data_IF_650499405714
#
_entry.id   IF_650499405714
#
_cell.length_a   1.000
_cell.length_b   1.000
_cell.length_c   1.000
_cell.angle_alpha   90.00
_cell.angle_beta   90.00
_cell.angle_gamma   90.00
#
_symmetry.space_group_name_H-M   'P 1'
#
loop_
_entity.id
_entity.type
_entity.pdbx_description
1 polymer ?
2 water ?
#
# COMPACT_ATOMS: atom_id res chain seq x y z
N UNK A 4 14.48 -17.98 -13.66
CA UNK A 4 14.11 -16.53 -13.51
C UNK A 4 14.48 -15.66 -14.73
N UNK A 5 13.47 -15.43 -15.57
CA UNK A 5 13.59 -14.45 -16.64
C UNK A 5 13.94 -13.08 -16.07
N UNK A 6 14.34 -12.21 -16.97
CA UNK A 6 14.59 -10.83 -16.65
C UNK A 6 13.29 -10.14 -16.22
N UNK A 7 12.23 -10.46 -16.94
CA UNK A 7 10.91 -9.89 -16.65
C UNK A 7 10.43 -10.31 -15.24
N UNK A 8 10.66 -11.56 -14.86
CA UNK A 8 10.25 -12.07 -13.53
C UNK A 8 11.09 -11.39 -12.41
N UNK A 9 12.38 -11.26 -12.67
CA UNK A 9 13.26 -10.52 -11.77
C UNK A 9 12.77 -9.09 -11.50
N UNK A 10 12.40 -8.40 -12.58
CA UNK A 10 11.92 -7.00 -12.53
C UNK A 10 10.51 -6.89 -11.89
N UNK A 11 9.69 -7.93 -12.06
CA UNK A 11 8.35 -8.01 -11.45
C UNK A 11 8.53 -8.19 -9.92
N UNK A 12 9.42 -9.11 -9.53
CA UNK A 12 9.79 -9.29 -8.10
C UNK A 12 10.36 -8.04 -7.41
N UNK A 13 11.30 -7.36 -8.06
CA UNK A 13 11.74 -6.05 -7.58
C UNK A 13 10.59 -5.10 -7.33
N UNK A 14 9.65 -5.06 -8.29
CA UNK A 14 8.42 -4.28 -8.14
C UNK A 14 7.56 -4.68 -6.94
N UNK A 15 7.20 -5.96 -6.83
CA UNK A 15 6.45 -6.49 -5.68
C UNK A 15 7.12 -6.16 -4.33
N UNK A 16 8.45 -6.23 -4.31
CA UNK A 16 9.21 -5.91 -3.12
C UNK A 16 9.11 -4.44 -2.78
N UNK A 17 9.07 -3.56 -3.79
CA UNK A 17 8.80 -2.14 -3.56
C UNK A 17 7.41 -2.03 -2.92
N UNK A 18 6.42 -2.67 -3.57
CA UNK A 18 5.04 -2.70 -3.06
C UNK A 18 4.97 -3.15 -1.60
N UNK A 19 5.63 -4.27 -1.29
CA UNK A 19 5.66 -4.79 0.07
C UNK A 19 6.28 -3.76 1.08
N UNK A 20 7.42 -3.16 0.75
CA UNK A 20 8.00 -2.12 1.61
C UNK A 20 7.02 -0.96 1.87
N UNK A 21 6.30 -0.57 0.82
CA UNK A 21 5.28 0.47 0.90
C UNK A 21 4.11 0.06 1.75
N UNK A 22 3.71 -1.22 1.66
CA UNK A 22 2.65 -1.75 2.55
C UNK A 22 3.03 -1.79 4.05
N UNK A 23 4.24 -2.25 4.38
CA UNK A 23 4.71 -2.19 5.80
C UNK A 23 4.79 -0.77 6.28
N UNK A 24 5.22 0.13 5.38
CA UNK A 24 5.25 1.53 5.70
C UNK A 24 3.84 2.04 6.03
N UNK A 25 2.84 1.63 5.23
CA UNK A 25 1.46 2.11 5.46
C UNK A 25 0.92 1.59 6.81
N UNK A 26 1.20 0.34 7.12
CA UNK A 26 0.82 -0.28 8.40
C UNK A 26 1.40 0.53 9.55
N UNK A 27 2.69 0.85 9.49
CA UNK A 27 3.31 1.75 10.49
C UNK A 27 2.62 3.11 10.56
N UNK A 28 2.50 3.78 9.40
CA UNK A 28 1.82 5.09 9.33
C UNK A 28 0.42 5.09 9.97
N UNK A 29 -0.41 4.11 9.61
CA UNK A 29 -1.75 4.09 10.13
C UNK A 29 -1.81 3.80 11.64
N UNK A 30 -0.95 2.91 12.16
CA UNK A 30 -0.87 2.73 13.62
C UNK A 30 -0.45 4.05 14.26
N UNK A 31 0.62 4.64 13.73
CA UNK A 31 1.10 5.89 14.23
C UNK A 31 -0.02 6.96 14.25
N UNK A 32 -0.78 7.06 13.15
CA UNK A 32 -1.85 8.07 13.07
C UNK A 32 -3.01 7.76 14.01
N UNK A 33 -3.35 6.50 14.17
CA UNK A 33 -4.38 6.12 15.12
C UNK A 33 -3.98 6.54 16.58
N UNK A 34 -2.70 6.32 16.92
CA UNK A 34 -2.17 6.67 18.24
C UNK A 34 -2.16 8.18 18.51
N UNK A 35 -1.79 8.96 17.50
CA UNK A 35 -1.38 10.35 17.71
C UNK A 35 -2.43 11.39 17.29
N UNK A 36 -3.44 10.98 16.54
CA UNK A 36 -4.45 12.00 16.10
C UNK A 36 -5.17 12.58 17.34
N UNK A 37 -5.42 13.89 17.33
CA UNK A 37 -5.92 14.59 18.52
C UNK A 37 -7.11 15.46 18.15
N UNK A 38 -7.67 16.16 19.15
CA UNK A 38 -8.92 16.94 18.99
C UNK A 38 -10.17 16.08 18.93
N UNK A 39 -11.35 16.71 18.90
CA UNK A 39 -12.61 15.95 18.97
C UNK A 39 -12.78 14.90 17.87
N UNK A 40 -12.29 15.19 16.66
CA UNK A 40 -12.42 14.24 15.53
C UNK A 40 -11.52 12.99 15.65
N UNK A 41 -10.57 12.99 16.60
CA UNK A 41 -9.83 11.77 16.97
C UNK A 41 -10.82 10.63 17.15
N UNK A 42 -11.95 10.93 17.78
CA UNK A 42 -12.99 9.92 17.98
C UNK A 42 -13.47 9.39 16.62
N UNK A 43 -13.48 10.26 15.61
CA UNK A 43 -13.82 9.84 14.23
C UNK A 43 -12.64 9.15 13.50
N UNK A 44 -11.47 9.75 13.59
CA UNK A 44 -10.39 9.36 12.71
C UNK A 44 -9.60 8.12 13.16
N UNK A 45 -9.42 7.97 14.47
CA UNK A 45 -8.78 6.76 14.98
C UNK A 45 -9.39 5.43 14.44
N UNK A 46 -10.72 5.21 14.55
CA UNK A 46 -11.24 3.97 13.93
C UNK A 46 -10.99 3.86 12.43
N UNK A 47 -11.01 5.00 11.72
CA UNK A 47 -10.73 5.03 10.29
C UNK A 47 -9.30 4.51 10.02
N UNK A 48 -8.31 5.15 10.64
CA UNK A 48 -6.90 4.72 10.57
C UNK A 48 -6.72 3.23 10.92
N UNK A 49 -7.26 2.83 12.07
CA UNK A 49 -7.31 1.43 12.48
C UNK A 49 -7.87 0.46 11.44
N UNK A 50 -8.96 0.84 10.77
CA UNK A 50 -9.52 -0.05 9.73
C UNK A 50 -8.53 -0.24 8.57
N UNK A 51 -7.80 0.81 8.21
CA UNK A 51 -6.82 0.68 7.13
C UNK A 51 -5.68 -0.29 7.47
N UNK A 52 -5.29 -0.36 8.75
CA UNK A 52 -4.26 -1.30 9.23
C UNK A 52 -4.51 -2.75 8.75
N UNK A 53 -5.70 -3.30 9.04
CA UNK A 53 -6.03 -4.68 8.68
C UNK A 53 -6.03 -4.91 7.17
N UNK A 54 -6.47 -3.88 6.44
CA UNK A 54 -6.51 -3.95 5.00
C UNK A 54 -5.11 -4.13 4.46
N UNK A 55 -4.20 -3.24 4.87
CA UNK A 55 -2.83 -3.23 4.37
C UNK A 55 -2.05 -4.50 4.80
N UNK A 56 -2.37 -5.00 6.00
CA UNK A 56 -1.82 -6.26 6.50
C UNK A 56 -2.12 -7.40 5.54
N UNK A 57 -3.34 -7.44 5.02
CA UNK A 57 -3.77 -8.45 4.05
C UNK A 57 -3.01 -8.32 2.72
N UNK A 58 -2.74 -7.09 2.30
CA UNK A 58 -1.93 -6.87 1.07
C UNK A 58 -0.48 -7.29 1.31
N UNK A 59 0.04 -6.94 2.49
CA UNK A 59 1.43 -7.32 2.84
C UNK A 59 1.61 -8.85 2.79
N UNK A 60 0.66 -9.56 3.39
CA UNK A 60 0.65 -11.02 3.40
C UNK A 60 0.60 -11.60 1.98
N UNK A 61 -0.32 -11.08 1.15
CA UNK A 61 -0.45 -11.54 -0.24
C UNK A 61 0.88 -11.35 -1.01
N UNK A 62 1.49 -10.17 -0.86
CA UNK A 62 2.69 -9.84 -1.61
C UNK A 62 3.88 -10.69 -1.20
N UNK A 63 4.10 -10.84 0.10
CA UNK A 63 5.23 -11.63 0.56
C UNK A 63 5.03 -13.07 0.10
N UNK A 64 3.79 -13.57 0.13
CA UNK A 64 3.52 -14.94 -0.37
C UNK A 64 3.85 -15.06 -1.86
N UNK A 65 3.41 -14.09 -2.64
CA UNK A 65 3.63 -14.10 -4.09
C UNK A 65 5.11 -13.98 -4.45
N UNK A 66 5.81 -13.11 -3.75
CA UNK A 66 7.25 -12.98 -3.94
C UNK A 66 7.96 -14.33 -3.75
N UNK A 67 7.70 -14.94 -2.61
CA UNK A 67 8.23 -16.28 -2.32
C UNK A 67 7.82 -17.32 -3.40
N UNK A 68 6.56 -17.33 -3.81
CA UNK A 68 6.07 -18.23 -4.82
C UNK A 68 6.79 -18.06 -6.17
N UNK A 69 7.18 -16.82 -6.50
CA UNK A 69 7.88 -16.52 -7.77
C UNK A 69 9.41 -16.75 -7.69
N UNK A 70 9.86 -17.17 -6.51
CA UNK A 70 11.28 -17.47 -6.26
C UNK A 70 12.11 -16.33 -5.70
N UNK A 71 11.45 -15.25 -5.29
CA UNK A 71 12.17 -14.11 -4.75
C UNK A 71 12.29 -14.19 -3.24
N UNK A 72 12.91 -13.17 -2.65
CA UNK A 72 12.97 -13.03 -1.20
C UNK A 72 12.16 -11.78 -0.76
N UNK A 73 11.09 -11.95 0.04
CA UNK A 73 10.30 -10.76 0.47
C UNK A 73 11.05 -9.85 1.43
N UNK A 74 11.12 -8.56 1.15
CA UNK A 74 11.78 -7.62 2.08
C UNK A 74 11.08 -7.46 3.44
N UNK A 75 11.85 -7.08 4.47
CA UNK A 75 11.28 -6.74 5.77
C UNK A 75 11.61 -5.30 6.11
N UNK A 76 12.04 -4.54 5.11
CA UNK A 76 12.43 -3.14 5.34
C UNK A 76 11.35 -2.21 4.79
N UNK A 77 10.65 -1.49 5.66
CA UNK A 77 9.61 -0.60 5.18
C UNK A 77 10.13 0.71 4.54
N UNK A 78 9.34 1.28 3.65
CA UNK A 78 9.60 2.72 3.27
C UNK A 78 9.48 3.65 4.51
N UNK A 79 10.07 4.83 4.41
CA UNK A 79 10.00 5.83 5.46
C UNK A 79 8.58 6.30 5.57
N UNK A 80 8.19 6.70 6.76
CA UNK A 80 6.89 7.34 6.96
C UNK A 80 7.15 8.86 7.06
N UNK A 81 6.46 9.66 6.24
CA UNK A 81 6.55 11.12 6.33
C UNK A 81 6.00 11.58 7.69
N UNK A 82 6.69 12.50 8.34
CA UNK A 82 6.24 12.98 9.66
C UNK A 82 5.20 14.09 9.51
N UNK A 83 4.04 13.87 10.11
CA UNK A 83 2.91 14.78 9.99
C UNK A 83 2.82 15.63 11.24
N UNK A 84 2.83 16.95 11.06
CA UNK A 84 2.81 17.93 12.16
C UNK A 84 1.41 18.32 12.65
N UNK A 85 0.37 17.88 11.93
CA UNK A 85 -1.02 18.14 12.32
C UNK A 85 -1.95 17.22 11.53
N UNK A 86 -3.25 17.25 11.85
CA UNK A 86 -4.26 16.38 11.23
C UNK A 86 -4.43 16.55 9.71
N UNK A 87 -4.47 17.80 9.22
CA UNK A 87 -4.52 18.02 7.77
C UNK A 87 -3.40 17.30 7.07
N UNK A 88 -2.17 17.55 7.53
CA UNK A 88 -1.00 16.84 7.05
C UNK A 88 -1.05 15.35 7.16
N UNK A 89 -1.55 14.84 8.27
CA UNK A 89 -1.75 13.43 8.42
C UNK A 89 -2.66 12.89 7.28
N UNK A 90 -3.76 13.60 6.97
CA UNK A 90 -4.63 13.12 5.88
C UNK A 90 -4.01 13.31 4.51
N UNK A 91 -3.30 14.41 4.29
CA UNK A 91 -2.64 14.60 2.99
C UNK A 91 -1.53 13.58 2.71
N UNK A 92 -0.72 13.29 3.72
CA UNK A 92 0.34 12.31 3.57
C UNK A 92 -0.19 10.87 3.42
N UNK A 93 -1.30 10.53 4.09
CA UNK A 93 -1.92 9.22 3.87
C UNK A 93 -2.43 9.12 2.41
N UNK A 94 -3.04 10.22 1.94
CA UNK A 94 -3.55 10.32 0.55
C UNK A 94 -2.44 10.16 -0.47
N UNK A 95 -1.32 10.84 -0.23
CA UNK A 95 -0.16 10.77 -1.14
C UNK A 95 0.44 9.36 -1.13
N UNK A 96 0.57 8.77 0.05
CA UNK A 96 1.02 7.39 0.15
C UNK A 96 0.12 6.44 -0.69
N UNK A 97 -1.20 6.60 -0.58
CA UNK A 97 -2.13 5.82 -1.38
C UNK A 97 -1.97 6.06 -2.86
N UNK A 98 -1.81 7.31 -3.24
CA UNK A 98 -1.56 7.67 -4.63
C UNK A 98 -0.34 6.94 -5.21
N UNK A 99 0.78 6.99 -4.49
CA UNK A 99 2.00 6.26 -4.89
C UNK A 99 1.82 4.74 -4.89
N UNK A 100 1.06 4.23 -3.93
CA UNK A 100 0.80 2.79 -3.89
C UNK A 100 0.03 2.36 -5.17
N UNK A 101 -0.98 3.13 -5.56
CA UNK A 101 -1.77 2.83 -6.79
C UNK A 101 -0.91 2.96 -8.04
N UNK A 102 -0.07 4.00 -8.10
CA UNK A 102 0.82 4.19 -9.24
C UNK A 102 1.71 2.97 -9.48
N UNK A 103 2.35 2.51 -8.42
CA UNK A 103 3.13 1.29 -8.41
C UNK A 103 2.29 0.07 -8.86
N UNK A 104 1.12 -0.14 -8.25
CA UNK A 104 0.27 -1.30 -8.64
C UNK A 104 -0.15 -1.31 -10.11
N UNK A 105 -0.44 -0.13 -10.65
CA UNK A 105 -0.74 0.00 -12.09
C UNK A 105 0.45 -0.43 -12.92
N UNK A 106 1.64 -0.01 -12.51
CA UNK A 106 2.82 -0.51 -13.20
C UNK A 106 2.95 -2.05 -13.07
N UNK A 107 2.84 -2.58 -11.85
CA UNK A 107 2.88 -4.03 -11.60
C UNK A 107 1.81 -4.78 -12.43
N UNK A 108 0.63 -4.21 -12.58
CA UNK A 108 -0.44 -4.82 -13.44
C UNK A 108 -0.03 -5.04 -14.88
N UNK A 109 0.64 -4.05 -15.47
CA UNK A 109 1.14 -4.20 -16.84
C UNK A 109 2.33 -5.13 -16.95
N UNK A 110 3.16 -5.19 -15.91
CA UNK A 110 4.13 -6.29 -15.77
C UNK A 110 3.50 -7.70 -15.68
N UNK A 111 2.55 -7.87 -14.76
CA UNK A 111 1.85 -9.14 -14.60
C UNK A 111 1.09 -9.49 -15.89
N UNK A 112 0.38 -8.52 -16.47
CA UNK A 112 -0.37 -8.79 -17.70
C UNK A 112 0.59 -9.24 -18.79
N UNK A 113 1.69 -8.52 -18.96
CA UNK A 113 2.67 -8.84 -19.97
C UNK A 113 3.24 -10.26 -19.86
N UNK A 114 3.26 -10.81 -18.65
CA UNK A 114 3.69 -12.20 -18.39
C UNK A 114 2.52 -13.19 -18.32
N UNK A 115 1.34 -12.75 -18.77
CA UNK A 115 0.13 -13.58 -18.76
C UNK A 115 -0.24 -14.13 -17.39
N UNK A 116 -0.03 -13.34 -16.34
CA UNK A 116 -0.28 -13.83 -15.00
C UNK A 116 -1.69 -13.49 -14.49
N UNK A 117 -2.67 -14.34 -14.85
CA UNK A 117 -4.08 -14.08 -14.66
C UNK A 117 -4.47 -13.78 -13.25
N UNK A 118 -4.23 -14.71 -12.34
CA UNK A 118 -4.56 -14.54 -10.92
C UNK A 118 -3.91 -13.24 -10.34
N UNK A 119 -2.65 -12.95 -10.73
CA UNK A 119 -1.95 -11.77 -10.20
C UNK A 119 -2.56 -10.43 -10.74
N UNK A 120 -2.89 -10.40 -12.02
CA UNK A 120 -3.61 -9.27 -12.60
C UNK A 120 -4.96 -9.01 -11.87
N UNK A 121 -5.75 -10.07 -11.66
CA UNK A 121 -7.04 -9.95 -10.93
C UNK A 121 -6.82 -9.38 -9.55
N UNK A 122 -5.79 -9.88 -8.89
CA UNK A 122 -5.53 -9.40 -7.55
C UNK A 122 -5.00 -7.96 -7.55
N UNK A 123 -4.14 -7.60 -8.52
CA UNK A 123 -3.65 -6.20 -8.59
C UNK A 123 -4.79 -5.23 -8.93
N UNK A 124 -5.68 -5.63 -9.82
CA UNK A 124 -6.90 -4.85 -10.13
C UNK A 124 -7.75 -4.62 -8.90
N UNK A 125 -7.96 -5.67 -8.11
CA UNK A 125 -8.66 -5.53 -6.84
C UNK A 125 -7.95 -4.63 -5.79
N UNK A 126 -6.63 -4.76 -5.66
CA UNK A 126 -5.87 -3.91 -4.73
C UNK A 126 -5.88 -2.46 -5.20
N UNK A 127 -5.74 -2.25 -6.51
CA UNK A 127 -5.99 -0.93 -7.10
C UNK A 127 -7.36 -0.36 -6.76
N UNK A 128 -8.43 -1.17 -6.92
CA UNK A 128 -9.81 -0.73 -6.63
C UNK A 128 -9.89 -0.37 -5.18
N UNK A 129 -9.44 -1.27 -4.33
CA UNK A 129 -9.41 -1.00 -2.90
C UNK A 129 -8.62 0.25 -2.46
N UNK A 130 -7.42 0.46 -2.99
CA UNK A 130 -6.63 1.64 -2.55
C UNK A 130 -7.26 2.95 -3.12
N UNK A 131 -7.87 2.84 -4.29
CA UNK A 131 -8.53 3.99 -4.92
C UNK A 131 -9.73 4.37 -4.08
N UNK A 132 -10.47 3.38 -3.58
CA UNK A 132 -11.52 3.63 -2.60
C UNK A 132 -11.02 4.48 -1.42
N UNK A 133 -9.91 4.06 -0.83
CA UNK A 133 -9.35 4.78 0.32
C UNK A 133 -8.91 6.18 -0.02
N UNK A 134 -8.23 6.32 -1.16
CA UNK A 134 -7.75 7.63 -1.59
C UNK A 134 -8.90 8.62 -1.85
N UNK A 135 -9.95 8.14 -2.53
CA UNK A 135 -11.15 8.93 -2.80
C UNK A 135 -11.87 9.39 -1.54
N UNK A 136 -11.87 8.53 -0.51
CA UNK A 136 -12.42 8.86 0.80
C UNK A 136 -11.61 9.94 1.51
N UNK A 137 -10.29 9.80 1.48
CA UNK A 137 -9.39 10.82 2.02
C UNK A 137 -9.64 12.18 1.33
N UNK A 138 -9.86 12.15 0.01
CA UNK A 138 -10.20 13.39 -0.71
C UNK A 138 -11.51 14.02 -0.20
N UNK A 139 -12.48 13.19 0.13
CA UNK A 139 -13.77 13.67 0.65
C UNK A 139 -13.55 14.30 2.02
N UNK A 140 -12.78 13.61 2.88
CA UNK A 140 -12.40 14.15 4.19
C UNK A 140 -11.64 15.48 4.09
N UNK A 141 -10.76 15.60 3.11
CA UNK A 141 -9.93 16.79 2.92
C UNK A 141 -10.63 17.99 2.26
N UNK A 142 -11.64 17.70 1.44
CA UNK A 142 -12.32 18.75 0.68
C UNK A 142 -13.73 18.90 1.18
#
# INVERSE_FOLDING_TARGET
>A
SNAMSHDVKELIEGLNEDLAGEYSAIIMYNHNAATVSGIYRQVLKPFFESEISDEQGHALYLAEKIKTLGGTPTTIPLRVKQAEDVREMLEYARQSEYETIKRYEKRKEQAANLNMTELVVKLEDMIADETNHMEELDRLLNDKAXVLN
#
